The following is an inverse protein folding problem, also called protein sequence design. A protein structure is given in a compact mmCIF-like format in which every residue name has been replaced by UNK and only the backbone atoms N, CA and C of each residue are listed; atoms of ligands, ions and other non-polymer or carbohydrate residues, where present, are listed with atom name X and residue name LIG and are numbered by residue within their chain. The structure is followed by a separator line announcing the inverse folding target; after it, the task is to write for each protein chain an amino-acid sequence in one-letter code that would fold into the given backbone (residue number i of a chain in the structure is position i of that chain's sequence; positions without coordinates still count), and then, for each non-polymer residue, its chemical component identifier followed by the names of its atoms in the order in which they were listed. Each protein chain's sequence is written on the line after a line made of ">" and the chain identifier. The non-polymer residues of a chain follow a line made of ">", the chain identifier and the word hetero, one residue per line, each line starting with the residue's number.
data_IF_404923034760
#
_entry.id   IF_404923034760
#
_cell.length_a   1.000
_cell.length_b   1.000
_cell.length_c   1.000
_cell.angle_alpha   90.00
_cell.angle_beta   90.00
_cell.angle_gamma   90.00
#
_symmetry.space_group_name_H-M   'P 1'
#
loop_
_entity.id
_entity.type
_entity.pdbx_description
1 polymer ?
#
# COMPACT_ATOMS: atom_id res chain seq x y z
N UNK A 1 -8.76 44.55 -54.84
CA UNK A 1 -8.67 43.93 -53.62
C UNK A 1 -7.41 43.34 -53.43
N UNK A 2 -6.33 44.21 -53.04
CA UNK A 2 -4.66 43.69 -52.88
C UNK A 2 -4.70 43.51 -51.72
N UNK A 3 -4.64 42.56 -51.12
CA UNK A 3 -3.85 41.49 -49.71
C UNK A 3 -2.29 42.36 -49.62
N UNK A 4 -2.02 43.22 -48.48
CA UNK A 4 -1.02 43.85 -47.78
C UNK A 4 -0.36 42.29 -47.69
N UNK A 5 1.06 41.83 -47.32
CA UNK A 5 1.73 40.98 -46.81
C UNK A 5 2.09 41.74 -45.49
N UNK A 6 2.25 40.42 -44.12
CA UNK A 6 1.92 40.96 -43.05
C UNK A 6 3.33 41.68 -42.75
N UNK A 7 3.90 42.47 -42.04
CA UNK A 7 5.23 42.96 -41.90
C UNK A 7 6.33 41.79 -41.10
N UNK A 8 7.65 41.73 -42.32
CA UNK A 8 8.39 40.75 -42.13
C UNK A 8 9.62 41.01 -40.70
N UNK A 9 8.67 41.83 -39.76
CA UNK A 9 9.85 42.86 -39.04
C UNK A 9 9.55 42.10 -37.81
N UNK A 10 8.57 41.20 -37.49
CA UNK A 10 8.74 40.08 -35.95
C UNK A 10 9.17 38.79 -35.57
N UNK A 11 9.43 38.65 -36.76
CA UNK A 11 10.81 37.49 -37.23
C UNK A 11 11.98 37.92 -36.65
N UNK A 12 12.39 38.71 -37.31
CA UNK A 12 13.45 39.14 -36.99
C UNK A 12 13.85 39.53 -35.61
N UNK A 13 13.27 40.38 -34.81
CA UNK A 13 13.02 41.06 -33.33
C UNK A 13 13.38 39.63 -32.52
N UNK A 14 12.32 38.95 -32.63
CA UNK A 14 12.28 37.72 -31.96
C UNK A 14 13.63 36.87 -32.21
N UNK A 15 13.83 36.78 -33.26
CA UNK A 15 15.77 36.18 -33.28
C UNK A 15 16.65 36.49 -32.80
N UNK A 16 16.46 37.94 -32.60
CA UNK A 16 18.07 39.11 -31.99
C UNK A 16 17.23 38.61 -30.36
N UNK A 17 16.23 38.92 -30.13
CA UNK A 17 16.32 38.68 -28.64
C UNK A 17 16.71 37.38 -27.83
N UNK A 18 16.01 36.20 -28.69
CA UNK A 18 16.95 34.62 -28.73
C UNK A 18 18.08 34.79 -28.80
N UNK A 19 18.42 35.03 -29.73
CA UNK A 19 20.05 34.80 -29.98
C UNK A 19 20.66 35.54 -28.73
N UNK A 20 20.35 36.87 -28.02
CA UNK A 20 20.94 37.48 -26.91
C UNK A 20 20.96 36.69 -25.62
N UNK A 21 19.50 35.86 -25.11
CA UNK A 21 19.79 35.27 -24.31
C UNK A 21 19.23 33.48 -24.31
N UNK A 22 19.91 33.26 -25.01
CA UNK A 22 20.37 31.61 -25.34
C UNK A 22 21.03 31.27 -24.55
N UNK A 23 21.89 32.14 -24.21
CA UNK A 23 23.28 31.73 -23.04
C UNK A 23 22.33 31.13 -21.04
N UNK A 24 21.30 32.21 -20.99
CA UNK A 24 20.53 31.96 -19.91
C UNK A 24 19.43 30.97 -20.15
N UNK A 25 19.12 30.72 -21.70
CA UNK A 25 18.00 29.72 -21.92
C UNK A 25 18.31 28.59 -21.92
N UNK A 26 19.87 28.10 -22.33
CA UNK A 26 20.29 26.60 -21.94
C UNK A 26 20.67 26.27 -21.09
N UNK A 27 21.79 27.64 -19.59
CA UNK A 27 21.63 27.50 -18.35
C UNK A 27 20.23 26.90 -17.58
N UNK A 28 19.38 27.55 -17.86
CA UNK A 28 17.88 27.14 -16.64
C UNK A 28 17.73 26.15 -17.66
N UNK A 29 17.98 25.38 -18.59
CA UNK A 29 17.13 24.20 -19.30
C UNK A 29 18.38 23.13 -18.38
N UNK A 30 19.78 23.24 -18.43
CA UNK A 30 20.43 22.08 -17.91
C UNK A 30 20.27 22.46 -16.40
N UNK A 31 20.18 23.23 -15.97
CA UNK A 31 19.93 23.74 -14.40
C UNK A 31 18.47 22.68 -14.20
N UNK A 32 17.20 23.16 -14.84
CA UNK A 32 16.08 22.55 -14.80
C UNK A 32 16.20 21.07 -14.81
N UNK A 33 17.24 20.45 -15.64
CA UNK A 33 17.43 19.26 -15.93
C UNK A 33 17.44 18.05 -14.88
N UNK A 34 18.92 19.25 -14.40
CA UNK A 34 19.94 18.64 -13.26
C UNK A 34 18.99 18.41 -11.94
N UNK A 35 18.05 19.24 -12.00
CA UNK A 35 17.31 19.43 -10.87
C UNK A 35 16.16 17.75 -11.24
N UNK A 36 15.31 17.82 -12.13
CA UNK A 36 14.27 17.23 -12.39
C UNK A 36 14.88 15.65 -12.25
N UNK A 37 16.42 15.58 -12.57
CA UNK A 37 16.89 13.61 -12.56
C UNK A 37 17.47 13.60 -11.33
N UNK A 38 18.09 14.65 -10.56
CA UNK A 38 17.81 14.40 -9.22
C UNK A 38 16.80 14.24 -8.48
N UNK A 39 15.78 14.71 -8.65
CA UNK A 39 14.57 15.09 -7.59
C UNK A 39 14.00 13.41 -8.32
N UNK A 40 14.15 13.07 -9.59
CA UNK A 40 13.68 11.72 -10.21
C UNK A 40 14.13 10.37 -9.20
N UNK A 41 15.72 10.25 -9.20
CA UNK A 41 16.07 9.51 -8.31
C UNK A 41 15.91 9.49 -6.95
N UNK A 42 15.92 11.07 -5.94
CA UNK A 42 15.32 10.86 -4.94
C UNK A 42 13.99 10.24 -4.33
N UNK A 43 13.21 10.25 -5.05
CA UNK A 43 11.81 9.98 -5.11
C UNK A 43 12.42 8.20 -4.38
N UNK A 44 11.94 7.55 -3.67
CA UNK A 44 11.95 6.37 -3.15
C UNK A 44 10.77 5.63 -4.39
N UNK A 45 10.91 4.53 -4.97
CA UNK A 45 10.53 3.79 -5.99
C UNK A 45 9.15 3.07 -5.00
N UNK A 46 8.02 2.95 -4.38
CA UNK A 46 6.86 2.20 -3.56
C UNK A 46 6.60 1.60 -4.21
N UNK A 47 6.39 0.36 -4.28
CA UNK A 47 5.84 -0.85 -4.88
C UNK A 47 4.52 -1.25 -4.12
N UNK A 48 3.20 -1.55 -3.99
CA UNK A 48 2.55 -2.34 -3.35
C UNK A 48 2.10 -3.51 -3.59
N UNK A 49 1.81 -4.60 -3.02
CA UNK A 49 1.04 -5.86 -2.69
C UNK A 49 0.12 -6.14 -2.28
N UNK A 50 -0.78 -6.64 -2.97
CA UNK A 50 -1.77 -7.24 -1.93
C UNK A 50 -2.45 -8.43 -2.22
N UNK A 51 -2.76 -9.22 -0.55
CA UNK A 51 -3.37 -10.73 -0.61
C UNK A 51 -4.54 -10.50 -0.27
N UNK A 52 -5.68 -11.33 -1.24
CA UNK A 52 -7.11 -11.07 -0.55
C UNK A 52 -7.29 -12.44 0.46
N UNK A 53 -8.22 -13.22 1.59
CA UNK A 53 -8.83 -13.91 2.09
C UNK A 53 -9.58 -14.32 2.22
N UNK A 54 -10.55 -15.40 1.89
CA UNK A 54 -12.03 -15.05 2.12
C UNK A 54 -11.73 -15.62 3.69
N UNK A 55 -12.25 -15.03 4.32
CA UNK A 55 -12.58 -15.00 5.89
C UNK A 55 -14.00 -15.66 6.09
N UNK A 56 -14.43 -17.35 6.39
CA UNK A 56 -15.67 -17.87 7.05
C UNK A 56 -15.55 -18.08 8.53
N UNK A 57 -16.70 -16.75 8.89
CA UNK A 57 -16.74 -17.33 10.81
C UNK A 57 -17.58 -18.98 10.34
N UNK A 58 -17.04 -20.09 11.30
CA UNK A 58 -17.82 -20.42 11.61
C UNK A 58 -18.96 -20.52 12.62
N UNK A 59 -20.01 -20.22 12.29
CA UNK A 59 -21.56 -19.32 12.55
C UNK A 59 -22.18 -20.93 13.56
N UNK A 60 -22.54 -21.82 14.76
CA UNK A 60 -22.69 -22.72 15.24
C UNK A 60 -24.08 -22.57 15.30
N UNK A 61 -24.85 -21.64 15.13
CA UNK A 61 -26.46 -21.03 15.05
C UNK A 61 -27.05 -20.08 14.31
N UNK A 62 -28.16 -20.52 13.49
CA UNK A 62 -28.97 -19.65 12.46
C UNK A 62 -29.28 -18.57 13.46
N UNK A 63 -28.61 -17.42 13.36
CA UNK A 63 -28.29 -16.06 13.98
C UNK A 63 -29.67 -15.23 13.08
N UNK A 64 -30.22 -14.36 13.50
CA UNK A 64 -31.29 -13.76 12.64
C UNK A 64 -30.55 -12.28 12.03
N UNK A 65 -30.71 -12.83 11.00
CA UNK A 65 -30.31 -11.71 10.09
C UNK A 65 -29.81 -9.78 9.94
N UNK A 66 -29.79 -9.78 11.45
CA UNK A 66 -29.97 -8.36 11.88
C UNK A 66 -29.09 -8.64 12.99
N UNK A 67 -28.64 -9.62 13.76
CA UNK A 67 -27.35 -9.53 14.50
C UNK A 67 -26.28 -10.55 14.00
N UNK A 68 -26.89 -10.94 12.41
CA UNK A 68 -24.94 -11.04 11.44
C UNK A 68 -24.61 -9.90 11.02
N UNK A 69 -25.10 -9.02 10.91
CA UNK A 69 -24.58 -7.58 10.15
C UNK A 69 -23.79 -6.90 11.26
N UNK A 70 -24.53 -7.05 12.71
CA UNK A 70 -23.55 -5.97 13.59
C UNK A 70 -22.05 -6.96 13.93
N UNK A 71 -22.18 -8.18 13.85
CA UNK A 71 -21.08 -9.13 14.59
C UNK A 71 -20.06 -9.10 13.72
N UNK A 72 -20.46 -9.24 11.77
CA UNK A 72 -20.01 -8.66 10.63
C UNK A 72 -18.88 -7.68 10.90
N UNK A 73 -19.39 -6.41 11.64
CA UNK A 73 -18.83 -5.34 11.49
C UNK A 73 -18.04 -5.20 12.84
N UNK A 74 -18.07 -5.91 14.11
CA UNK A 74 -17.26 -6.41 14.79
C UNK A 74 -16.09 -7.06 15.00
N UNK A 75 -16.42 -8.50 13.88
CA UNK A 75 -15.19 -9.54 13.68
C UNK A 75 -14.25 -8.67 13.07
N UNK A 76 -14.51 -7.63 11.68
CA UNK A 76 -13.52 -7.18 10.83
C UNK A 76 -12.59 -6.15 11.51
N UNK A 77 -13.11 -5.57 12.70
CA UNK A 77 -11.93 -4.95 13.17
C UNK A 77 -11.10 -5.81 14.35
N UNK A 78 -11.47 -6.65 14.68
CA UNK A 78 -10.87 -7.96 15.24
C UNK A 78 -9.64 -8.71 14.72
N UNK A 79 -10.42 -8.73 13.63
CA UNK A 79 -9.56 -9.33 12.21
C UNK A 79 -8.19 -8.52 11.87
N UNK A 80 -8.41 -7.18 12.06
CA UNK A 80 -7.64 -6.64 11.31
C UNK A 80 -6.87 -6.38 12.88
N UNK A 81 -6.80 -6.40 13.91
CA UNK A 81 -6.35 -6.28 14.94
C UNK A 81 -5.42 -7.33 15.38
N UNK A 82 -5.89 -8.65 14.88
CA UNK A 82 -4.92 -9.78 14.58
C UNK A 82 -3.96 -9.64 14.04
N UNK A 83 -4.26 -9.27 12.56
CA UNK A 83 -3.15 -8.96 11.43
C UNK A 83 -2.16 -8.08 12.01
N UNK A 84 -2.55 -7.31 12.56
CA UNK A 84 -1.41 -6.15 12.80
C UNK A 84 -0.64 -6.36 14.41
N UNK A 85 -1.31 -7.59 15.15
CA UNK A 85 -0.75 -8.05 16.31
C UNK A 85 1.11 -8.16 16.55
N UNK A 86 1.35 -8.17 17.61
CA UNK A 86 2.65 -8.13 17.63
C UNK A 86 3.17 -9.66 17.25
N UNK A 87 1.96 -11.05 17.62
CA UNK A 87 2.50 -12.16 17.73
C UNK A 87 2.70 -12.25 16.16
N UNK A 88 1.96 -11.69 15.46
CA UNK A 88 1.73 -12.06 13.86
C UNK A 88 3.54 -11.21 13.34
N UNK A 89 3.45 -9.73 13.40
CA UNK A 89 4.48 -8.91 13.08
C UNK A 89 5.87 -9.69 13.81
N UNK A 90 5.72 -10.02 14.83
CA UNK A 90 7.34 -10.20 15.32
C UNK A 90 8.06 -11.36 14.50
N UNK A 91 7.00 -12.38 14.44
CA UNK A 91 7.28 -14.10 13.30
C UNK A 91 7.32 -13.39 12.12
N UNK A 92 6.81 -12.95 11.86
CA UNK A 92 6.97 -12.20 9.93
C UNK A 92 8.56 -11.82 10.29
N UNK A 93 8.69 -10.39 11.51
CA UNK A 93 10.19 -9.81 11.03
C UNK A 93 11.45 -10.87 11.18
N UNK A 94 11.21 -11.63 11.81
CA UNK A 94 11.98 -13.15 12.39
C UNK A 94 12.41 -13.98 11.04
N UNK A 95 10.98 -14.04 10.33
CA UNK A 95 11.22 -14.57 9.36
C UNK A 95 11.74 -14.17 7.57
N UNK A 96 11.12 -12.75 7.92
CA UNK A 96 11.91 -11.91 6.52
C UNK A 96 13.70 -11.86 6.88
N UNK A 97 13.77 -11.39 8.30
CA UNK A 97 15.08 -11.03 8.65
C UNK A 97 15.53 -9.72 7.54
N UNK A 98 16.95 -9.37 7.42
CA UNK A 98 17.45 -8.23 6.33
C UNK A 98 16.97 -7.03 7.62
N UNK A 99 17.11 -7.15 8.80
CA UNK A 99 16.79 -5.99 9.35
C UNK A 99 16.01 -5.38 9.68
N UNK A 100 14.45 -6.04 9.36
CA UNK A 100 13.21 -5.75 8.92
C UNK A 100 12.39 -5.74 10.33
N UNK A 101 11.81 -4.80 11.26
CA UNK A 101 11.21 -4.90 12.73
C UNK A 101 9.74 -4.83 12.23
N UNK A 102 9.18 -5.51 13.46
CA UNK A 102 8.00 -5.83 13.46
C UNK A 102 6.95 -4.43 13.49
N UNK A 103 7.77 -2.95 13.93
CA UNK A 103 7.45 -1.83 13.91
C UNK A 103 7.14 -1.35 12.26
N UNK A 104 8.46 -1.39 11.52
CA UNK A 104 8.35 -0.94 10.33
C UNK A 104 7.12 -1.74 9.47
N UNK A 105 7.36 -3.44 9.68
CA UNK A 105 5.88 -3.79 9.39
C UNK A 105 4.97 -3.49 9.19
N UNK A 106 4.34 -2.80 10.68
CA UNK A 106 2.98 -2.16 10.97
C UNK A 106 2.93 -1.02 10.47
N UNK A 107 3.98 0.08 10.39
CA UNK A 107 3.58 1.28 9.46
C UNK A 107 3.07 0.94 8.03
N UNK A 108 3.52 0.07 7.33
CA UNK A 108 3.59 -0.17 6.09
C UNK A 108 2.50 -1.16 5.41
N UNK A 109 1.75 -1.89 6.45
CA UNK A 109 1.04 -2.89 5.91
C UNK A 109 -0.77 -2.27 6.02
N UNK A 110 -1.76 -2.38 5.23
CA UNK A 110 -2.63 -1.81 5.45
C UNK A 110 -3.61 -2.66 5.35
N UNK A 111 -4.62 -3.20 6.25
CA UNK A 111 -5.65 -4.41 6.47
C UNK A 111 -6.92 -3.89 6.37
N UNK A 112 -7.45 -3.71 5.24
CA UNK A 112 -8.76 -3.93 4.91
C UNK A 112 -9.85 -4.74 4.67
N UNK A 113 -11.22 -4.82 4.92
CA UNK A 113 -12.14 -5.97 4.41
C UNK A 113 -13.14 -5.16 3.93
N UNK A 114 -14.04 -5.96 3.41
CA UNK A 114 -15.23 -5.82 2.55
C UNK A 114 -16.25 -5.32 3.30
N UNK A 115 -17.43 -4.82 2.95
CA UNK A 115 -18.30 -4.36 3.58
C UNK A 115 -19.01 -5.33 4.17
N UNK A 116 -19.15 -6.58 3.72
CA UNK A 116 -20.11 -7.83 3.91
C UNK A 116 -19.14 -8.81 5.60
N UNK A 117 -17.91 -7.89 5.30
CA UNK A 117 -16.82 -9.06 6.58
C UNK A 117 -16.28 -10.16 6.31
N UNK A 118 -16.56 -10.54 4.74
CA UNK A 118 -16.33 -12.00 4.30
C UNK A 118 -14.44 -12.12 3.74
N UNK A 119 -14.22 -10.82 3.40
CA UNK A 119 -12.71 -10.64 2.67
C UNK A 119 -12.28 -10.06 3.59
N UNK A 120 -11.09 -10.38 4.16
CA UNK A 120 -9.74 -9.71 4.72
C UNK A 120 -8.79 -9.38 3.15
N UNK A 121 -8.25 -8.00 3.13
CA UNK A 121 -7.10 -7.68 2.28
C UNK A 121 -5.97 -7.13 3.16
N UNK A 122 -4.88 -8.12 3.13
CA UNK A 122 -3.66 -7.35 3.61
C UNK A 122 -2.98 -6.92 2.13
N UNK A 123 -2.77 -5.47 2.20
CA UNK A 123 -1.28 -4.32 1.81
C UNK A 123 -0.26 -4.47 1.77
N UNK A 124 0.69 -4.50 1.60
CA UNK A 124 2.20 -4.22 2.05
C UNK A 124 3.05 -3.44 1.30
N UNK A 125 3.74 -2.06 1.56
CA UNK A 125 4.23 -1.03 0.63
C UNK A 125 5.87 -1.57 1.00
N UNK A 126 6.04 -1.58 0.00
CA UNK A 126 8.28 -1.77 0.29
C UNK A 126 8.91 -0.83 -1.41
N UNK A 127 9.92 -1.21 -1.09
CA UNK A 127 10.88 -0.50 -1.83
C UNK A 127 10.84 -1.17 -3.14
N UNK A 128 10.74 -2.90 -3.17
CA UNK A 128 10.94 -3.48 -4.18
C UNK A 128 9.37 -4.56 -4.02
N UNK A 129 9.13 -4.84 -5.68
CA UNK A 129 8.01 -5.42 -5.31
C UNK A 129 8.45 -6.87 -4.93
N UNK A 130 9.30 -7.17 -5.37
CA UNK A 130 9.46 -8.91 -4.41
C UNK A 130 9.65 -8.84 -2.99
N UNK A 131 10.27 -7.63 -2.32
CA UNK A 131 10.33 -7.64 -1.07
C UNK A 131 8.10 -7.24 -0.40
N UNK A 132 7.55 -6.66 -0.90
CA UNK A 132 6.11 -6.06 -1.29
C UNK A 132 5.61 -7.89 -1.24
N UNK A 133 6.00 -8.14 -2.24
CA UNK A 133 5.01 -9.44 -1.86
C UNK A 133 5.27 -11.11 -1.11
N UNK A 134 6.31 -10.65 -0.90
CA UNK A 134 7.36 -11.86 -0.28
C UNK A 134 6.86 -11.64 1.46
N UNK A 135 6.78 -10.20 1.78
CA UNK A 135 6.19 -9.48 3.32
C UNK A 135 4.69 -9.86 3.50
N UNK A 136 3.87 -9.38 2.30
CA UNK A 136 2.67 -9.17 2.34
C UNK A 136 1.76 -11.48 2.40
N UNK A 137 2.38 -12.27 1.77
CA UNK A 137 2.58 -13.65 2.06
C UNK A 137 2.62 -14.06 2.78
N UNK A 138 3.88 -13.54 3.48
CA UNK A 138 4.17 -13.87 5.14
C UNK A 138 3.47 -13.43 6.24
N UNK A 139 3.09 -12.07 5.51
CA UNK A 139 1.97 -11.55 6.96
C UNK A 139 1.02 -12.39 6.66
N UNK A 140 0.48 -12.80 5.57
CA UNK A 140 -1.01 -13.86 5.23
C UNK A 140 -0.95 -14.92 5.99
N UNK A 141 0.23 -15.83 5.80
CA UNK A 141 0.48 -16.66 6.30
C UNK A 141 0.43 -17.02 8.13
N UNK A 142 0.80 -15.94 7.95
CA UNK A 142 1.81 -15.75 9.94
C UNK A 142 -0.36 -15.80 10.52
N UNK A 143 -0.76 -14.71 9.75
CA UNK A 143 -2.47 -14.30 10.27
C UNK A 143 -3.26 -15.36 10.75
N UNK A 144 -3.39 -16.10 9.14
CA UNK A 144 -3.60 -17.27 9.60
C UNK A 144 -3.52 -18.32 10.22
N UNK A 145 -2.45 -18.22 10.71
CA UNK A 145 -1.82 -19.50 11.77
C UNK A 145 -1.98 -19.00 13.27
N UNK A 146 -1.83 -17.85 13.75
CA UNK A 146 -2.28 -17.24 14.59
C UNK A 146 -4.18 -17.18 14.74
N UNK A 147 -4.81 -17.08 13.90
CA UNK A 147 -5.87 -16.99 14.13
C UNK A 147 -6.56 -18.65 14.34
N UNK A 148 -5.88 -19.44 13.55
CA UNK A 148 -6.43 -21.03 13.94
C UNK A 148 -5.91 -21.05 15.04
N UNK A 149 -5.17 -20.76 15.89
CA UNK A 149 -4.42 -21.15 17.21
C UNK A 149 -5.42 -20.42 18.33
N UNK A 150 -5.86 -19.16 18.17
CA UNK A 150 -7.22 -18.45 18.91
C UNK A 150 -8.16 -19.24 18.71
N UNK A 151 -8.77 -19.97 17.91
CA UNK A 151 -10.01 -20.55 17.38
C UNK A 151 -10.07 -21.79 17.79
N UNK A 152 -8.75 -22.64 18.02
CA UNK A 152 -8.50 -23.75 18.93
C UNK A 152 -8.70 -23.78 20.73
N UNK A 153 -7.52 -22.89 20.78
CA UNK A 153 -8.15 -22.34 22.17
C UNK A 153 -9.36 -22.29 22.65
N UNK A 154 -10.14 -20.92 21.83
CA UNK A 154 -11.65 -20.92 22.10
C UNK A 154 -11.99 -22.01 22.31
N UNK A 155 -12.21 -23.65 21.33
CA UNK A 155 -12.73 -24.54 21.71
C UNK A 155 -12.63 -25.51 22.83
N UNK A 156 -11.02 -25.37 23.48
CA UNK A 156 -10.65 -26.22 24.26
C UNK A 156 -11.12 -25.36 25.44
N UNK A 157 -11.18 -23.84 25.44
CA UNK A 157 -11.98 -23.65 26.70
C UNK A 157 -13.28 -23.94 26.90
N UNK A 158 -14.33 -24.07 25.88
CA UNK A 158 -15.44 -24.52 25.92
C UNK A 158 -15.56 -25.49 26.20
N UNK A 159 -14.93 -25.93 25.75
CA UNK A 159 -14.68 -28.43 26.14
C UNK A 159 -14.51 -28.23 27.86
N UNK A 160 -13.88 -27.37 28.41
CA UNK A 160 -13.44 -27.64 29.74
C UNK A 160 -14.20 -26.70 30.47
N UNK A 161 -15.29 -25.77 30.36
CA UNK A 161 -15.94 -25.34 31.42
C UNK A 161 -17.51 -26.54 31.09
N UNK A 162 -17.58 -27.32 30.71
CA UNK A 162 -19.08 -28.07 30.71
C UNK A 162 -18.21 -29.05 31.42
#
# INVERSE_FOLDING_TARGET
>A
MILTPPPAGGQQILRHALARRWTSIVAGTVAGLVVGVTAAFAVPSSHSAAVSMTVTSPSPTPAPAVRASLSNTTDMVTEQGIAKSAAVLDVVAARLGNGVTAEELRSNVEVSGDTNGTIVKIEYVAPTRQQAVDAADAIANAYLTERTALVEQRADEMAAGV
#
